data_IF_980382088535
#
_entry.id   IF_980382088535
#
_cell.length_a   1.000
_cell.length_b   1.000
_cell.length_c   1.000
_cell.angle_alpha   90.00
_cell.angle_beta   90.00
_cell.angle_gamma   90.00
#
_symmetry.space_group_name_H-M   'P 1'
#
loop_
_entity.id
_entity.type
_entity.pdbx_description
1 polymer ?
#
# COMPACT_ATOMS: atom_id res chain seq x y z
N UNK A 1 10.12 -4.93 9.46
CA UNK A 1 10.25 -3.98 8.45
C UNK A 1 8.98 -5.08 7.23
N UNK A 2 7.79 -4.18 7.31
CA UNK A 2 6.66 -4.75 6.61
C UNK A 2 6.88 -4.38 5.14
N UNK A 3 6.54 -5.44 4.23
CA UNK A 3 6.92 -5.71 2.64
C UNK A 3 7.98 -5.80 1.73
N UNK A 4 8.94 -6.12 2.41
CA UNK A 4 10.66 -6.97 2.33
C UNK A 4 10.31 -7.53 0.44
N UNK A 5 9.44 -8.31 0.56
CA UNK A 5 9.28 -8.92 -0.51
C UNK A 5 8.96 -8.21 -1.31
N UNK A 6 7.66 -7.80 -1.21
CA UNK A 6 6.87 -6.54 -2.75
C UNK A 6 8.03 -5.95 -2.96
N UNK A 7 8.58 -5.36 -2.35
CA UNK A 7 10.18 -4.20 -2.57
C UNK A 7 11.04 -4.87 -3.79
N UNK A 8 11.22 -5.88 -3.39
CA UNK A 8 12.19 -7.23 -3.88
C UNK A 8 11.32 -7.44 -5.49
N UNK A 9 10.16 -7.77 -5.32
CA UNK A 9 9.33 -8.16 -6.75
C UNK A 9 9.47 -6.49 -7.80
N UNK A 10 9.33 -5.41 -6.80
CA UNK A 10 9.13 -4.15 -7.20
C UNK A 10 10.64 -4.02 -8.25
N UNK A 11 11.62 -4.28 -7.52
CA UNK A 11 12.87 -4.05 -8.03
C UNK A 11 13.67 -4.85 -8.91
N UNK A 12 13.09 -6.25 -8.36
CA UNK A 12 13.47 -7.05 -9.93
C UNK A 12 13.06 -6.76 -11.48
N UNK A 13 11.20 -6.13 -11.11
CA UNK A 13 10.83 -5.49 -12.84
C UNK A 13 11.18 -4.13 -12.62
N UNK A 14 12.21 -3.17 -12.37
CA UNK A 14 12.79 -2.37 -12.91
C UNK A 14 13.46 -2.58 -13.60
N UNK A 15 15.07 -3.46 -12.58
CA UNK A 15 15.71 -4.05 -13.53
C UNK A 15 15.47 -4.91 -15.00
N UNK A 16 14.59 -6.03 -14.47
CA UNK A 16 14.47 -6.99 -15.59
C UNK A 16 13.21 -6.99 -16.08
N UNK A 17 13.19 -6.51 -17.89
CA UNK A 17 11.81 -6.16 -18.31
C UNK A 17 11.21 -7.67 -18.90
N UNK A 18 11.72 -8.75 -19.09
CA UNK A 18 10.93 -9.57 -18.83
C UNK A 18 10.04 -9.77 -18.26
N UNK A 19 10.30 -10.24 -17.17
CA UNK A 19 9.88 -10.01 -15.69
C UNK A 19 9.06 -9.03 -15.53
N UNK A 20 9.11 -7.67 -15.79
CA UNK A 20 8.10 -6.83 -15.84
C UNK A 20 7.09 -6.87 -17.08
N UNK A 21 7.24 -7.53 -17.88
CA UNK A 21 6.26 -7.74 -18.90
C UNK A 21 5.51 -9.45 -18.48
N UNK A 22 6.03 -10.31 -18.08
CA UNK A 22 5.28 -11.42 -17.28
C UNK A 22 4.22 -10.96 -16.05
N UNK A 23 4.68 -9.57 -15.03
CA UNK A 23 4.16 -9.14 -14.64
C UNK A 23 2.67 -8.85 -14.55
N UNK A 24 3.00 -7.56 -15.94
CA UNK A 24 1.97 -6.91 -16.48
C UNK A 24 0.98 -8.20 -17.24
N UNK A 25 1.55 -8.64 -18.05
CA UNK A 25 0.71 -9.68 -18.83
C UNK A 25 0.16 -10.61 -18.00
N UNK A 26 -0.46 -10.59 -16.86
CA UNK A 26 -1.11 -11.77 -16.00
C UNK A 26 -0.71 -12.55 -15.73
N UNK A 27 1.12 -13.00 -15.92
CA UNK A 27 2.05 -13.61 -15.45
C UNK A 27 2.25 -13.80 -14.03
N UNK A 28 2.34 -12.67 -13.27
CA UNK A 28 1.72 -12.43 -12.07
C UNK A 28 2.01 -13.46 -11.12
N UNK A 29 1.11 -13.99 -10.91
CA UNK A 29 1.08 -15.77 -10.01
C UNK A 29 2.15 -16.23 -10.06
N UNK A 30 2.60 -16.36 -11.30
CA UNK A 30 3.95 -17.21 -11.76
C UNK A 30 5.07 -17.00 -11.44
N UNK A 31 5.32 -15.00 -11.34
CA UNK A 31 6.49 -14.45 -11.23
C UNK A 31 6.83 -14.29 -10.00
N UNK A 32 5.43 -14.06 -9.37
CA UNK A 32 5.94 -13.87 -7.19
C UNK A 32 5.66 -15.21 -6.54
N UNK A 33 5.41 -15.88 -7.18
CA UNK A 33 5.85 -17.49 -6.50
C UNK A 33 7.63 -17.86 -5.76
N UNK A 34 7.82 -17.51 -6.69
CA UNK A 34 9.50 -17.11 -5.76
C UNK A 34 9.69 -16.38 -4.81
N UNK A 35 8.91 -14.96 -4.54
CA UNK A 35 9.27 -14.32 -3.80
C UNK A 35 8.62 -14.37 -2.10
N UNK A 36 8.07 -15.71 -1.68
CA UNK A 36 7.79 -16.35 -0.49
C UNK A 36 6.38 -14.93 0.14
N UNK A 37 5.56 -14.49 -0.84
CA UNK A 37 4.29 -13.04 -0.12
C UNK A 37 4.23 -13.83 0.79
N UNK A 38 2.74 -13.32 1.28
CA UNK A 38 1.91 -13.95 2.51
C UNK A 38 0.71 -13.83 1.29
N UNK A 39 -0.47 -14.70 1.87
CA UNK A 39 -2.07 -14.62 1.25
C UNK A 39 -2.11 -13.14 1.00
N UNK A 40 -1.94 -12.32 1.86
CA UNK A 40 -2.53 -11.03 1.52
C UNK A 40 -2.06 -10.15 0.63
N UNK A 41 -0.54 -10.33 1.28
CA UNK A 41 -0.06 -9.83 -0.41
C UNK A 41 -0.08 -10.12 -1.70
N UNK A 42 -0.28 -11.42 -1.86
CA UNK A 42 -0.89 -12.20 -3.14
C UNK A 42 -2.09 -11.59 -3.37
N UNK A 43 -2.89 -11.69 -2.71
CA UNK A 43 -4.12 -11.09 -3.04
C UNK A 43 -4.14 -10.08 -3.55
N UNK A 44 -3.22 -9.05 -2.72
CA UNK A 44 -3.42 -8.04 -3.33
C UNK A 44 -2.41 -6.68 -4.67
N UNK A 45 -1.48 -7.91 -4.91
CA UNK A 45 -0.53 -8.07 -6.15
C UNK A 45 -1.47 -8.56 -7.03
N UNK A 46 -2.60 -9.77 -6.70
CA UNK A 46 -3.71 -10.33 -7.68
C UNK A 46 -4.83 -9.04 -8.33
N UNK A 47 -5.11 -8.27 -6.89
CA UNK A 47 -6.13 -7.30 -7.28
C UNK A 47 -5.80 -5.99 -8.00
N UNK A 48 -4.48 -5.46 -8.28
CA UNK A 48 -4.03 -4.54 -8.70
C UNK A 48 -3.91 -5.07 -10.25
N UNK A 49 -4.80 -3.52 -10.91
CA UNK A 49 -5.05 -3.92 -12.15
C UNK A 49 -3.91 -2.57 -13.00
N UNK A 50 -2.37 -3.03 -13.54
CA UNK A 50 -1.99 -2.14 -14.12
C UNK A 50 -1.63 -2.76 -15.10
N UNK A 51 -1.44 -1.65 -16.16
CA UNK A 51 -0.38 -1.81 -17.92
C UNK A 51 1.34 -1.52 -17.44
N UNK A 52 1.02 -0.52 -16.48
CA UNK A 52 3.00 -0.29 -16.26
C UNK A 52 3.68 -0.37 -15.07
N UNK A 53 4.58 -0.26 -14.81
CA UNK A 53 5.44 -0.62 -13.57
C UNK A 53 4.84 1.07 -12.96
N UNK A 54 5.09 2.15 -13.11
CA UNK A 54 4.34 3.34 -12.22
C UNK A 54 3.38 2.97 -12.03
N UNK A 55 2.11 2.17 -12.61
CA UNK A 55 0.63 2.15 -12.11
C UNK A 55 0.52 1.37 -10.92
N UNK A 56 1.61 -0.14 -11.33
CA UNK A 56 1.91 -1.16 -10.72
C UNK A 56 2.67 -0.58 -8.63
N UNK A 57 3.18 0.50 -9.07
CA UNK A 57 3.95 0.22 -7.82
C UNK A 57 3.63 1.58 -7.12
N UNK A 58 2.43 2.90 -8.18
CA UNK A 58 1.88 3.68 -7.24
C UNK A 58 0.74 2.58 -6.45
N UNK A 59 -0.45 1.64 -6.92
CA UNK A 59 -1.72 0.70 -6.34
C UNK A 59 -0.75 0.20 -5.38
N UNK A 60 0.30 -0.09 -5.86
CA UNK A 60 0.97 -1.08 -4.79
C UNK A 60 1.00 -0.05 -3.15
N UNK A 61 1.73 0.53 -3.18
CA UNK A 61 2.19 1.70 -1.95
C UNK A 61 1.14 2.51 -1.42
N UNK A 62 -0.05 2.55 -2.43
CA UNK A 62 -1.72 2.66 -2.06
C UNK A 62 -1.94 2.41 -0.97
N UNK A 63 -2.05 0.43 -1.30
CA UNK A 63 -2.33 -0.70 -0.35
C UNK A 63 -1.57 -0.49 0.65
N UNK A 64 -0.42 -0.64 0.47
CA UNK A 64 0.80 -0.58 1.63
C UNK A 64 0.72 0.21 2.48
N UNK A 65 0.14 1.81 2.12
CA UNK A 65 0.17 2.53 3.38
C UNK A 65 -1.75 2.58 4.09
N UNK A 66 -2.50 1.96 3.05
CA UNK A 66 -3.81 1.50 3.74
C UNK A 66 -3.75 0.67 4.28
N UNK A 67 -3.20 -0.50 4.54
CA UNK A 67 -2.79 -1.67 5.27
C UNK A 67 -2.13 -1.34 6.46
N UNK A 68 -0.96 -0.16 6.28
CA UNK A 68 -0.39 0.34 7.84
C UNK A 68 -1.20 0.75 8.55
N UNK A 69 -2.02 1.78 7.45
CA UNK A 69 -3.08 3.13 8.32
C UNK A 69 -4.16 2.02 8.74
N UNK A 70 -4.43 0.91 8.41
CA UNK A 70 -5.47 -0.03 9.22
C UNK A 70 -5.01 -0.76 10.48
N UNK A 71 -4.19 -0.43 11.06
CA UNK A 71 -3.65 0.18 12.64
C UNK A 71 -3.57 1.43 13.11
N UNK A 72 -4.05 2.41 12.13
CA UNK A 72 -4.03 3.71 12.33
C UNK A 72 -6.26 4.38 11.40
N UNK A 73 -6.88 3.00 12.13
CA UNK A 73 -8.20 4.04 12.69
C UNK A 73 -8.18 5.26 13.07
N UNK A 74 -9.00 5.94 12.83
CA UNK A 74 -8.30 7.87 13.04
C UNK A 74 -8.74 8.24 14.28
N UNK A 75 -7.51 8.86 14.93
CA UNK A 75 -7.74 10.37 16.16
C UNK A 75 -6.90 11.34 14.96
N UNK A 76 -8.16 11.85 14.21
CA UNK A 76 -7.58 13.39 13.87
C UNK A 76 -8.61 13.86 12.80
N UNK A 77 -9.57 13.48 12.60
CA UNK A 77 -11.18 14.16 12.35
C UNK A 77 -11.63 15.18 13.31
N UNK A 78 -10.90 15.90 13.80
CA UNK A 78 -11.16 17.17 14.81
C UNK A 78 -11.57 18.10 13.78
N UNK A 79 -13.02 18.08 13.41
CA UNK A 79 -13.85 19.11 13.29
C UNK A 79 -14.74 19.45 14.83
N UNK A 80 -14.39 20.36 15.25
CA UNK A 80 -14.98 21.71 16.21
C UNK A 80 -14.37 22.36 17.32
N UNK A 81 -13.73 23.20 16.60
CA UNK A 81 -13.07 24.50 17.96
C UNK A 81 -14.46 25.72 18.30
N UNK A 82 -15.63 24.43 18.42
CA UNK A 82 -16.49 25.27 19.14
C UNK A 82 -17.61 24.38 20.58
N UNK A 83 -16.48 24.68 21.78
CA UNK A 83 -17.30 24.70 22.90
C UNK A 83 -16.38 25.43 23.91
N UNK A 84 -16.73 25.72 24.50
CA UNK A 84 -16.42 27.07 25.43
C UNK A 84 -16.04 27.32 26.30
N UNK A 85 -15.50 28.40 26.50
CA UNK A 85 -14.55 29.27 27.62
C UNK A 85 -15.34 29.07 28.67
N UNK A 86 -15.74 28.22 29.86
CA UNK A 86 -16.52 28.40 30.81
C UNK A 86 -15.07 28.65 32.32
N UNK A 87 -15.05 29.61 32.61
CA UNK A 87 -14.43 30.25 34.29
C UNK A 87 -13.43 30.97 33.91
N UNK A 88 -12.97 32.25 34.21
CA UNK A 88 -13.97 33.15 35.10
C UNK A 88 -12.87 34.46 35.52
N UNK A 89 -13.54 35.72 35.96
CA UNK A 89 -12.96 36.30 36.98
C UNK A 89 -14.13 36.93 38.00
N UNK A 90 -14.14 36.69 38.70
CA UNK A 90 -14.96 36.58 40.41
C UNK A 90 -14.45 38.04 40.88
N UNK A 91 -15.34 39.02 40.99
CA UNK A 91 -15.45 40.05 41.51
C UNK A 91 -15.26 41.42 41.36
#
# INVERSE_FOLDING_TARGET
MAYESLQAVIGTAVIDSLFRKALLNGSRSRVIQPFNLTMEETSAVMAIRADSLEQFAGQLDQWIKRSQGKLEAPQLALPKNQYPLAGGVTH
#
